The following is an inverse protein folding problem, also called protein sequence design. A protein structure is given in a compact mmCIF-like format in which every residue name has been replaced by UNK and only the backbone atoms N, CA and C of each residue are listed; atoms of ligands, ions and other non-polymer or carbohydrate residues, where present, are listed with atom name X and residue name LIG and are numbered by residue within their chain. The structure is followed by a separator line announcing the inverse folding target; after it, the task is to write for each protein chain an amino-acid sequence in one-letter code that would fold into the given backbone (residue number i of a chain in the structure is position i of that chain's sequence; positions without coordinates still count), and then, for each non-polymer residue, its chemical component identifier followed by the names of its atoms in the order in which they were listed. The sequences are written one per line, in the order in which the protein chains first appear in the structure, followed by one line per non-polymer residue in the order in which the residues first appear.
data_IF_428618960422
#
_entry.id   IF_428618960422
#
_cell.length_a   1.000
_cell.length_b   1.000
_cell.length_c   1.000
_cell.angle_alpha   90.00
_cell.angle_beta   90.00
_cell.angle_gamma   90.00
#
_symmetry.space_group_name_H-M   'P 1'
#
loop_
_entity.id
_entity.type
_entity.pdbx_description
1 polymer ?
#
# COMPACT_ATOMS: atom_id res chain seq x y z
N UNK A 1 20.07 3.42 9.03
CA UNK A 1 18.82 3.27 9.37
C UNK A 1 17.63 4.08 7.88
N UNK A 2 17.98 5.38 7.56
CA UNK A 2 17.74 5.68 6.34
C UNK A 2 17.28 5.36 5.64
N UNK A 3 18.63 4.53 4.65
CA UNK A 3 18.30 3.91 3.71
C UNK A 3 17.23 2.45 3.62
N UNK A 4 17.33 1.80 4.85
CA UNK A 4 16.60 0.71 5.08
C UNK A 4 15.20 1.19 4.72
N UNK A 5 14.50 1.90 5.47
CA UNK A 5 13.45 2.67 5.69
C UNK A 5 13.19 3.13 4.21
N UNK A 6 13.60 3.72 3.24
CA UNK A 6 13.51 3.63 1.93
C UNK A 6 12.94 2.66 0.95
N UNK A 7 13.78 1.78 1.34
CA UNK A 7 13.87 0.68 0.93
C UNK A 7 13.36 -0.69 1.35
N UNK A 8 12.20 -1.14 1.95
CA UNK A 8 11.29 -2.25 2.79
C UNK A 8 11.80 -3.32 1.98
N UNK A 9 12.38 -4.75 2.65
CA UNK A 9 12.49 -5.90 2.43
C UNK A 9 11.74 -6.92 1.24
N UNK A 10 10.57 -6.50 1.61
CA UNK A 10 9.58 -7.15 0.63
C UNK A 10 9.75 -7.29 -0.64
N UNK A 11 9.53 -5.61 -0.88
CA UNK A 11 9.77 -5.24 -2.54
C UNK A 11 9.99 -3.81 -2.50
N UNK A 12 11.20 -3.43 -2.17
CA UNK A 12 12.03 -1.79 -2.16
C UNK A 12 10.99 -0.70 -1.98
N UNK A 13 10.31 -0.98 -1.69
CA UNK A 13 9.12 0.27 -0.95
C UNK A 13 9.29 0.91 0.27
N UNK A 14 9.10 2.51 0.53
CA UNK A 14 9.35 2.73 2.31
C UNK A 14 8.68 2.17 3.06
N UNK A 15 9.29 2.13 3.90
CA UNK A 15 8.75 1.59 5.40
C UNK A 15 8.25 2.75 6.04
N UNK A 16 6.40 2.12 6.42
CA UNK A 16 5.55 2.98 6.95
C UNK A 16 5.00 2.58 8.87
N UNK A 17 4.85 3.45 9.66
CA UNK A 17 4.67 2.89 11.11
C UNK A 17 5.40 1.65 11.76
N UNK A 18 6.71 1.91 11.55
CA UNK A 18 7.42 0.93 11.98
C UNK A 18 8.39 1.73 13.28
N UNK A 19 8.80 1.15 14.02
CA UNK A 19 9.42 1.02 15.17
C UNK A 19 10.96 -0.40 15.09
N UNK A 20 11.96 0.03 15.29
CA UNK A 20 12.81 -0.72 15.25
C UNK A 20 13.67 -0.43 17.29
N UNK A 21 13.89 -1.40 17.59
CA UNK A 21 14.59 -1.30 19.01
C UNK A 21 15.69 -1.98 18.61
N UNK A 22 17.13 -1.36 19.27
CA UNK A 22 18.18 -1.90 19.29
C UNK A 22 18.45 -2.40 20.98
N UNK A 23 18.18 -4.06 20.61
CA UNK A 23 18.67 -4.56 22.02
C UNK A 23 19.97 -4.80 22.26
N UNK A 24 20.71 -5.03 21.68
CA UNK A 24 22.47 -5.35 21.98
C UNK A 24 23.26 -4.95 20.12
N UNK A 25 24.37 -4.46 21.05
CA UNK A 25 25.58 -4.80 20.16
C UNK A 25 26.97 -5.02 20.36
N UNK A 26 27.43 -5.90 19.93
CA UNK A 26 28.52 -6.15 20.08
C UNK A 26 29.87 -6.04 18.58
N UNK A 27 30.63 -5.06 19.19
CA UNK A 27 31.60 -4.43 18.16
C UNK A 27 33.27 -5.00 18.54
N UNK A 28 34.02 -5.38 17.25
CA UNK A 28 35.11 -5.57 17.82
C UNK A 28 36.08 -4.58 18.52
N UNK A 29 37.34 -5.01 19.32
CA UNK A 29 38.21 -3.25 19.89
C UNK A 29 38.24 -2.75 18.73
N UNK A 30 38.66 -2.63 18.02
CA UNK A 30 39.70 -2.05 17.07
C UNK A 30 38.90 -1.12 16.07
N UNK A 31 39.16 0.65 15.90
CA UNK A 31 38.33 0.61 14.94
C UNK A 31 38.35 0.67 13.76
N UNK A 32 39.58 0.57 13.25
CA UNK A 32 39.73 -0.16 11.64
C UNK A 32 38.70 -1.17 11.41
N UNK A 33 38.45 -2.28 12.43
CA UNK A 33 37.23 -3.26 11.58
C UNK A 33 36.27 -2.48 12.31
N UNK A 34 35.48 -1.49 12.03
CA UNK A 34 34.31 -1.29 12.69
C UNK A 34 33.87 0.02 12.13
N UNK A 35 34.52 0.31 10.97
CA UNK A 35 34.32 1.49 10.24
C UNK A 35 33.04 1.24 9.62
N UNK A 36 32.10 2.38 9.20
CA UNK A 36 30.42 2.53 8.23
C UNK A 36 30.38 1.46 7.48
N UNK A 37 31.26 1.06 6.86
CA UNK A 37 31.38 0.01 5.71
C UNK A 37 30.89 -1.61 6.15
N UNK A 38 31.33 -1.80 7.54
CA UNK A 38 31.00 -2.95 8.13
C UNK A 38 30.12 -2.42 8.71
N UNK A 39 29.33 -1.26 9.62
CA UNK A 39 28.66 -1.38 10.55
C UNK A 39 27.54 -1.17 9.46
N UNK A 40 27.43 -0.21 8.54
CA UNK A 40 25.54 -0.17 7.85
C UNK A 40 25.35 -1.45 7.29
N UNK A 41 26.06 -2.12 6.44
CA UNK A 41 25.46 -3.60 5.78
C UNK A 41 24.80 -3.85 7.03
N UNK A 42 25.80 -4.13 8.24
CA UNK A 42 25.57 -5.19 9.34
C UNK A 42 23.66 -5.17 10.05
N UNK A 43 23.74 -3.83 10.44
CA UNK A 43 22.55 -2.88 10.63
C UNK A 43 21.17 -2.99 9.84
N UNK A 44 21.52 -2.90 8.34
CA UNK A 44 20.22 -3.33 7.39
C UNK A 44 20.27 -4.58 7.05
N UNK A 45 20.66 -5.55 7.48
CA UNK A 45 20.72 -6.70 7.51
C UNK A 45 19.78 -7.60 8.80
N UNK A 46 20.07 -6.87 9.80
CA UNK A 46 19.43 -6.58 11.34
C UNK A 46 17.91 -6.27 11.09
N UNK A 47 17.89 -4.95 10.61
CA UNK A 47 17.02 -4.26 10.24
C UNK A 47 15.46 -5.00 9.07
N UNK A 48 16.18 -5.90 7.75
CA UNK A 48 15.33 -6.60 7.29
C UNK A 48 14.93 -7.96 7.93
N UNK A 49 15.78 -8.64 8.71
CA UNK A 49 15.78 -9.51 9.08
C UNK A 49 14.82 -9.69 10.60
N UNK A 50 14.42 -8.33 11.27
CA UNK A 50 13.30 -7.99 12.33
C UNK A 50 12.03 -7.39 11.50
N UNK A 51 12.19 -7.40 10.72
CA UNK A 51 11.07 -6.50 9.95
C UNK A 51 10.59 -7.45 9.29
N UNK A 52 10.70 -9.12 8.18
CA UNK A 52 10.59 -10.04 7.96
C UNK A 52 9.73 -10.85 9.22
N UNK A 53 10.80 -10.80 10.40
CA UNK A 53 10.25 -12.00 11.79
C UNK A 53 8.83 -10.67 12.34
N UNK A 54 8.58 -9.50 11.91
CA UNK A 54 7.58 -9.13 12.55
C UNK A 54 6.04 -8.86 11.41
N UNK A 55 6.19 -9.98 10.51
CA UNK A 55 4.97 -10.33 9.56
C UNK A 55 4.54 -8.69 8.64
N UNK A 56 5.17 -8.73 7.87
CA UNK A 56 5.17 -6.91 7.08
C UNK A 56 4.35 -6.85 6.30
N UNK A 57 3.21 -5.83 6.67
CA UNK A 57 2.02 -5.76 5.67
C UNK A 57 2.64 -4.62 4.39
N UNK A 58 1.74 -4.92 3.36
CA UNK A 58 1.46 -3.54 2.47
C UNK A 58 0.50 -2.88 2.91
N UNK A 59 0.86 -1.65 2.24
CA UNK A 59 -0.68 -0.25 2.69
C UNK A 59 -0.53 0.03 0.87
N UNK A 60 -1.61 0.11 0.74
CA UNK A 60 -2.22 0.74 -1.34
C UNK A 60 -2.77 2.36 -0.59
N UNK A 61 -2.59 3.67 -1.17
CA UNK A 61 -3.31 4.56 -0.96
C UNK A 61 -4.61 4.41 -1.58
N UNK A 62 -5.79 5.33 -0.76
CA UNK A 62 -7.31 5.62 -0.97
C UNK A 62 -7.24 6.92 -1.35
N UNK A 63 -8.38 7.07 -2.54
CA UNK A 63 -8.83 8.41 -2.52
C UNK A 63 -10.20 7.83 -1.96
N UNK A 64 -10.44 9.47 -1.52
CA UNK A 64 -12.00 10.19 -1.02
C UNK A 64 -12.40 9.98 -2.31
N UNK A 65 -13.81 10.01 -2.64
CA UNK A 65 -14.36 10.29 -4.23
C UNK A 65 -15.25 10.70 -3.46
N UNK A 66 -15.84 11.96 -4.60
CA UNK A 66 -17.11 12.85 -4.01
C UNK A 66 -17.79 12.92 -4.99
N UNK A 67 -19.05 12.13 -5.36
CA UNK A 67 -19.57 12.30 -6.95
C UNK A 67 -21.13 12.96 -6.51
N UNK A 68 -21.26 13.88 -7.23
CA UNK A 68 -22.61 14.66 -7.60
C UNK A 68 -23.42 13.91 -8.57
N UNK A 69 -24.45 13.78 -8.01
CA UNK A 69 -25.36 12.82 -10.05
C UNK A 69 -26.71 12.80 -9.06
N UNK A 70 -27.87 12.30 -10.37
CA UNK A 70 -29.26 12.77 -10.16
C UNK A 70 -29.21 11.16 -9.75
N UNK A 71 -30.26 11.20 -8.92
CA UNK A 71 -31.33 10.14 -7.98
C UNK A 71 -31.01 8.82 -9.11
N UNK A 72 -31.38 8.66 -10.18
CA UNK A 72 -31.56 7.32 -11.00
C UNK A 72 -30.16 6.86 -11.20
N UNK A 73 -28.84 7.85 -11.06
CA UNK A 73 -27.80 7.03 -11.13
C UNK A 73 -27.02 6.45 -10.09
N UNK A 74 -27.49 6.76 -8.69
CA UNK A 74 -27.19 6.35 -7.77
C UNK A 74 -26.44 4.89 -7.53
N UNK A 75 -27.95 3.63 -8.20
CA UNK A 75 -27.68 2.62 -8.20
C UNK A 75 -26.26 2.20 -8.86
N UNK A 76 -26.05 2.76 -10.22
CA UNK A 76 -25.39 2.27 -11.43
C UNK A 76 -23.65 2.94 -10.35
N UNK A 77 -23.64 3.62 -9.72
CA UNK A 77 -22.52 4.44 -9.14
C UNK A 77 -21.86 3.16 -7.53
N UNK A 78 -23.03 2.53 -7.32
CA UNK A 78 -22.83 1.77 -5.91
C UNK A 78 -22.11 0.13 -7.09
N UNK A 79 -22.99 -0.09 -8.31
CA UNK A 79 -22.29 -0.97 -9.03
C UNK A 79 -20.65 -1.20 -9.68
N UNK A 80 -20.93 -0.08 -9.50
CA UNK A 80 -19.07 0.37 -10.31
C UNK A 80 -17.97 0.07 -9.22
N UNK A 81 -18.01 1.50 -8.08
CA UNK A 81 -17.67 0.85 -6.73
C UNK A 81 -17.25 -0.61 -6.28
N UNK A 82 -18.59 -1.19 -6.05
CA UNK A 82 -18.29 -2.91 -5.85
C UNK A 82 -17.28 -3.40 -6.49
N UNK A 83 -17.37 -3.26 -7.72
CA UNK A 83 -16.25 -3.93 -8.94
C UNK A 83 -14.72 -3.87 -8.61
N UNK A 84 -14.98 -2.39 -8.22
CA UNK A 84 -13.60 -1.60 -7.92
C UNK A 84 -12.64 -1.49 -6.68
N UNK A 85 -13.35 -2.50 -5.72
CA UNK A 85 -13.33 -2.74 -4.21
C UNK A 85 -13.18 -0.93 -3.54
N UNK A 86 -14.15 -0.26 -4.20
CA UNK A 86 -14.64 0.74 -3.86
C UNK A 86 -15.63 0.20 -2.00
N UNK A 87 -15.78 1.91 -1.38
CA UNK A 87 -16.65 1.47 -0.34
C UNK A 87 -17.17 2.90 0.29
N UNK A 88 -18.87 3.15 -0.05
CA UNK A 88 -19.48 4.10 -0.42
C UNK A 88 -19.49 4.43 1.06
N UNK A 89 -19.47 5.75 1.66
CA UNK A 89 -19.36 5.91 2.81
C UNK A 89 -20.49 6.78 3.95
N UNK A 90 -20.25 7.80 3.16
CA UNK A 90 -21.99 8.62 3.23
C UNK A 90 -22.67 9.05 1.44
N UNK A 91 -23.91 9.38 1.74
CA UNK A 91 -25.04 9.08 0.79
C UNK A 91 -26.03 10.54 1.55
N UNK A 92 -25.96 11.83 0.78
CA UNK A 92 -26.34 12.84 1.07
C UNK A 92 -27.36 12.97 0.31
N UNK A 93 -29.04 13.31 0.34
CA UNK A 93 -29.51 13.95 -1.07
C UNK A 93 -29.20 15.65 -0.61
N UNK A 94 -28.68 16.55 -1.56
CA UNK A 94 -28.59 18.32 -1.69
C UNK A 94 -30.44 18.63 -1.64
N UNK A 95 -30.62 18.77 -0.67
CA UNK A 95 -31.90 19.45 -0.72
C UNK A 95 -32.32 20.93 -1.11
N UNK A 96 -33.27 20.70 -1.93
CA UNK A 96 -34.13 21.45 -3.01
C UNK A 96 -33.77 21.15 -4.12
N UNK A 97 -32.90 20.14 -4.59
CA UNK A 97 -32.42 19.33 -5.93
C UNK A 97 -32.71 18.21 -5.68
N UNK A 98 -32.92 17.63 -7.13
CA UNK A 98 -33.33 15.87 -7.68
C UNK A 98 -31.55 15.50 -7.24
N UNK A 99 -30.41 16.27 -6.71
CA UNK A 99 -28.92 15.35 -6.85
C UNK A 99 -28.31 14.92 -5.55
N UNK A 100 -28.27 13.89 -5.48
CA UNK A 100 -27.38 13.10 -4.47
C UNK A 100 -25.75 13.49 -4.19
N UNK A 101 -25.25 13.13 -3.52
CA UNK A 101 -23.72 13.95 -3.15
C UNK A 101 -23.33 12.15 -2.56
N UNK A 102 -22.60 11.52 -2.84
CA UNK A 102 -21.68 10.42 -2.50
C UNK A 102 -20.16 10.52 -2.37
N UNK A 103 -20.13 9.63 -0.98
CA UNK A 103 -18.78 10.02 -0.69
C UNK A 103 -18.07 8.58 -0.48
N UNK A 104 -17.10 8.65 -1.05
CA UNK A 104 -16.31 6.67 -1.06
C UNK A 104 -15.09 6.71 -1.42
N UNK A 105 -14.41 5.59 -0.36
CA UNK A 105 -13.23 5.39 -0.81
C UNK A 105 -13.20 4.56 -2.10
N UNK A 106 -11.60 4.59 -2.91
CA UNK A 106 -11.50 4.37 -4.01
C UNK A 106 -9.83 3.98 -3.90
N UNK A 107 -9.52 2.64 -4.35
CA UNK A 107 -8.10 2.48 -4.41
C UNK A 107 -7.39 3.15 -5.22
N UNK A 108 -6.13 4.16 -5.37
CA UNK A 108 -5.50 4.58 -6.39
C UNK A 108 -5.65 3.77 -7.40
N UNK A 109 -5.11 2.77 -7.55
CA UNK A 109 -4.97 1.92 -8.69
C UNK A 109 -6.13 0.97 -9.25
N UNK A 110 -7.30 1.03 -8.94
CA UNK A 110 -8.28 0.98 -9.05
C UNK A 110 -9.36 2.29 -10.24
N UNK A 111 -8.87 3.03 -9.54
CA UNK A 111 -9.24 4.58 -10.69
C UNK A 111 -8.78 5.26 -11.77
N UNK A 112 -7.81 4.20 -12.75
CA UNK A 112 -7.53 4.28 -13.58
C UNK A 112 -9.03 4.07 -14.54
N UNK A 113 -9.30 4.46 -15.30
CA UNK A 113 -10.59 4.38 -16.50
C UNK A 113 -11.74 4.59 -15.36
N UNK A 114 -11.78 4.88 -14.36
CA UNK A 114 -13.07 5.49 -13.69
C UNK A 114 -13.84 6.41 -13.87
N UNK A 115 -13.24 7.57 -14.14
CA UNK A 115 -13.89 8.71 -14.70
C UNK A 115 -14.73 8.46 -16.06
N UNK A 116 -14.04 7.68 -17.12
CA UNK A 116 -14.71 7.17 -18.17
C UNK A 116 -15.70 6.01 -18.06
N UNK A 117 -15.41 5.34 -17.36
CA UNK A 117 -16.58 3.89 -16.66
C UNK A 117 -17.98 4.95 -16.23
N UNK A 118 -17.44 5.27 -15.14
CA UNK A 118 -18.53 6.52 -14.75
C UNK A 118 -19.30 6.97 -15.50
N UNK A 119 -18.56 8.21 -16.21
CA UNK A 119 -19.53 8.62 -17.44
C UNK A 119 -20.22 7.91 -18.19
N UNK A 120 -20.06 6.62 -18.55
CA UNK A 120 -20.24 5.41 -19.59
C UNK A 120 -21.92 5.45 -18.70
N UNK A 121 -21.54 5.13 -17.33
CA UNK A 121 -22.79 4.32 -16.49
C UNK A 121 -23.76 5.33 -15.70
N UNK A 122 -23.74 6.63 -15.47
CA UNK A 122 -24.37 7.94 -15.50
C UNK A 122 -25.17 8.73 -16.76
N UNK A 123 -24.72 7.94 -18.25
CA UNK A 123 -25.22 9.20 -19.34
C UNK A 123 -24.17 10.34 -19.11
N UNK A 124 -23.08 10.68 -18.58
CA UNK A 124 -22.23 11.81 -18.38
C UNK A 124 -23.20 12.78 -17.62
N UNK A 125 -23.87 12.07 -16.96
CA UNK A 125 -24.57 12.96 -15.41
C UNK A 125 -23.93 13.14 -14.10
N UNK A 126 -22.47 12.37 -13.70
CA UNK A 126 -22.03 12.32 -12.48
C UNK A 126 -20.89 12.66 -12.94
N UNK A 127 -19.74 13.53 -12.26
CA UNK A 127 -18.81 13.86 -12.29
C UNK A 127 -18.10 13.53 -10.90
N UNK A 128 -17.29 13.02 -10.84
CA UNK A 128 -16.43 12.79 -9.59
C UNK A 128 -15.14 13.66 -9.38
N UNK A 129 -14.98 13.94 -8.20
CA UNK A 129 -13.86 14.49 -7.37
C UNK A 129 -12.93 13.28 -6.25
N UNK A 130 -11.68 13.38 -6.82
CA UNK A 130 -11.05 12.46 -6.33
C UNK A 130 -9.95 13.51 -5.30
N UNK A 131 -9.79 12.97 -4.24
CA UNK A 131 -8.37 13.36 -3.57
C UNK A 131 -7.65 12.49 -2.94
N UNK A 132 -6.48 12.19 -2.41
CA UNK A 132 -5.89 11.50 -1.44
C UNK A 132 -6.88 11.78 0.16
N UNK A 133 -7.01 10.53 0.90
CA UNK A 133 -7.78 10.29 1.84
C UNK A 133 -6.49 9.42 2.88
N UNK A 134 -5.88 8.52 2.60
CA UNK A 134 -5.27 7.87 3.59
C UNK A 134 -4.80 6.74 3.16
N UNK A 135 -3.68 6.02 3.60
CA UNK A 135 -3.16 4.52 3.59
C UNK A 135 -3.67 3.26 4.39
N UNK A 136 -4.38 2.70 3.37
CA UNK A 136 -5.20 1.35 3.97
C UNK A 136 -4.09 0.42 4.04
N UNK A 137 -4.38 -1.08 4.88
CA UNK A 137 -3.53 -2.15 4.42
C UNK A 137 -4.68 -3.12 3.58
N UNK A 138 -3.62 -3.41 2.73
CA UNK A 138 -3.30 -4.28 1.43
C UNK A 138 -4.19 -5.56 2.21
N UNK A 139 -5.49 -6.27 1.77
CA UNK A 139 -5.65 -7.52 2.29
C UNK A 139 -5.03 -8.69 1.96
N UNK A 140 -4.76 -9.68 2.81
CA UNK A 140 -3.80 -10.81 2.53
C UNK A 140 -1.62 -10.52 3.36
N UNK A 141 -1.40 -11.33 3.21
CA UNK A 141 0.35 -11.58 3.76
C UNK A 141 0.67 -11.36 2.50
N UNK A 142 1.62 -10.53 2.10
CA UNK A 142 2.51 -10.15 0.84
C UNK A 142 4.06 -11.76 1.02
N UNK A 143 3.95 -12.33 1.98
CA UNK A 143 4.40 -13.25 1.91
C UNK A 143 4.04 -14.96 1.61
N UNK A 144 2.31 -15.05 1.65
CA UNK A 144 1.72 -15.94 1.52
C UNK A 144 0.97 -16.41 0.16
N UNK A 145 1.36 -16.95 -0.54
CA UNK A 145 0.77 -17.01 -2.27
C UNK A 145 -0.67 -17.52 -2.31
N UNK A 146 -1.18 -16.48 -3.43
CA UNK A 146 -2.67 -16.77 -3.65
C UNK A 146 -3.87 -15.72 -3.04
N UNK A 147 -3.27 -14.18 -2.36
CA UNK A 147 -3.84 -13.29 -2.04
C UNK A 147 -3.16 -11.68 -2.77
N UNK A 148 -4.44 -10.87 -2.67
CA UNK A 148 -3.75 -9.55 -2.98
C UNK A 148 -2.19 -8.96 -2.75
N UNK A 149 -2.09 -8.80 -1.35
CA UNK A 149 -0.78 -8.25 -1.08
C UNK A 149 0.39 -9.74 -1.95
N UNK A 150 0.31 -10.35 -1.82
CA UNK A 150 1.15 -10.98 -2.47
C UNK A 150 1.44 -11.20 -4.10
N UNK A 151 0.25 -10.38 -4.53
CA UNK A 151 0.16 -10.33 -6.62
C UNK A 151 1.31 -9.01 -6.27
N UNK A 152 1.22 -7.86 -5.75
CA UNK A 152 1.19 -7.11 -5.51
C UNK A 152 2.72 -6.65 -5.28
N UNK A 153 2.89 -7.43 -4.47
CA UNK A 153 4.55 -7.55 -4.00
C UNK A 153 5.49 -8.06 -5.35
N UNK A 154 4.73 -9.44 -5.93
CA UNK A 154 5.26 -10.03 -7.15
C UNK A 154 5.80 -9.25 -7.95
N UNK A 155 4.52 -8.56 -8.90
CA UNK A 155 4.41 -7.64 -9.73
C UNK A 155 5.57 -6.36 -9.41
N UNK A 156 5.75 -5.75 -8.20
CA UNK A 156 5.84 -4.48 -8.07
C UNK A 156 8.01 -5.36 -8.13
N UNK A 157 8.33 -5.98 -7.57
CA UNK A 157 9.69 -7.32 -7.74
C UNK A 157 10.04 -6.52 -9.04
N UNK A 158 9.17 -7.70 -10.27
CA UNK A 158 9.57 -8.07 -11.22
C UNK A 158 10.03 -7.04 -12.05
N UNK A 159 8.65 -5.56 -11.83
CA UNK A 159 9.01 -4.69 -12.91
C UNK A 159 10.32 -3.37 -12.20
N UNK A 160 10.52 -3.89 -11.19
CA UNK A 160 12.44 -3.50 -10.33
C UNK A 160 13.06 -4.39 -10.76
N UNK A 161 12.85 -5.39 -11.47
CA UNK A 161 14.11 -6.72 -11.69
C UNK A 161 14.55 -6.89 -10.11
N UNK A 162 13.95 -6.86 -9.23
CA UNK A 162 14.26 -7.97 -8.11
C UNK A 162 14.27 -9.56 -8.46
N UNK A 163 15.07 -9.99 -7.24
CA UNK A 163 14.42 -11.31 -7.36
C UNK A 163 13.57 -12.19 -7.02
N UNK A 164 12.89 -12.65 -7.77
CA UNK A 164 11.76 -13.20 -7.44
C UNK A 164 11.33 -13.97 -6.14
N UNK A 165 9.97 -13.47 -5.84
CA UNK A 165 10.10 -14.15 -3.91
C UNK A 165 10.69 -13.24 -3.36
N UNK A 166 9.84 -12.67 -2.06
CA UNK A 166 10.35 -12.39 -0.75
C UNK A 166 11.48 -12.83 -0.22
N UNK A 167 12.69 -12.66 -0.21
CA UNK A 167 14.02 -13.12 0.45
C UNK A 167 13.42 -13.87 1.96
N UNK A 168 14.10 -14.96 1.94
CA UNK A 168 13.94 -15.85 3.49
C UNK A 168 14.66 -15.21 4.39
N UNK A 169 14.10 -15.33 5.69
CA UNK A 169 14.39 -14.81 6.82
C UNK A 169 15.83 -15.14 7.25
N UNK A 170 16.50 -17.13 6.57
CA UNK A 170 17.92 -16.91 6.66
C UNK A 170 18.67 -16.31 5.86
N UNK A 171 18.64 -15.54 4.65
CA UNK A 171 19.36 -14.54 4.26
C UNK A 171 19.87 -13.52 5.74
N UNK A 172 19.14 -13.48 6.65
CA UNK A 172 19.82 -12.28 7.48
C UNK A 172 19.88 -12.49 8.47
N UNK A 173 19.81 -13.70 9.29
CA UNK A 173 19.61 -14.26 10.57
C UNK A 173 21.02 -14.71 10.47
N UNK A 174 21.68 -14.73 10.67
CA UNK A 174 22.84 -15.14 11.36
C UNK A 174 23.47 -15.75 12.47
N UNK A 175 23.27 -17.21 12.35
CA UNK A 175 23.37 -18.11 14.22
C UNK A 175 25.05 -17.98 14.25
N UNK A 176 24.53 -18.06 16.11
CA UNK A 176 26.07 -18.24 16.58
C UNK A 176 26.90 -19.38 16.66
#
# INVERSE_FOLDING_TARGET
MQWACKEGVLCEEPMRNIGFHLVDVTLHADAIHRGGGQIIPTCRRCLYGAQLMARPRLFEPMFLVDITCPEQAVGSIYGLFSRKRGMVTEEQQRAGTPLWILKAYLPVVESFGFTAELRSATSGQAFPQMMFSHWEMVPGSPLETGNLAYDFCKATRLRKGLKEGVPDISNFYDKL
#
